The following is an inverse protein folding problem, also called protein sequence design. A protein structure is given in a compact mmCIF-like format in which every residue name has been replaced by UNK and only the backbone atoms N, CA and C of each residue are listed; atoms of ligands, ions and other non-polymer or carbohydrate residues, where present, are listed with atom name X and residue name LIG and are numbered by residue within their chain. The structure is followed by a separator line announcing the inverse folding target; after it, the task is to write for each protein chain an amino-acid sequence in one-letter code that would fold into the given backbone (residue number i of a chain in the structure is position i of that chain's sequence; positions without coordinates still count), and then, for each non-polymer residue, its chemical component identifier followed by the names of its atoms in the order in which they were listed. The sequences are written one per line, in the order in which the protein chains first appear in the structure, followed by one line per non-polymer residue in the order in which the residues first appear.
data_IF_968884036081
#
_entry.id   IF_968884036081
#
_cell.length_a   1.000
_cell.length_b   1.000
_cell.length_c   1.000
_cell.angle_alpha   90.00
_cell.angle_beta   90.00
_cell.angle_gamma   90.00
#
_symmetry.space_group_name_H-M   'P 1'
#
loop_
_entity.id
_entity.type
_entity.pdbx_description
1 polymer ?
#
# COMPACT_ATOMS: atom_id res chain seq x y z
N UNK A 1 1.99 3.89 -16.73
CA UNK A 1 1.92 3.75 -15.02
C UNK A 1 3.25 4.29 -14.49
N UNK A 2 3.69 5.07 -13.31
CA UNK A 2 4.64 5.42 -12.89
C UNK A 2 4.91 4.57 -11.93
N UNK A 3 5.68 3.50 -12.28
CA UNK A 3 6.30 2.30 -10.90
C UNK A 3 6.88 3.63 -10.07
N UNK A 4 6.51 2.98 -8.77
CA UNK A 4 7.23 3.62 -7.38
C UNK A 4 8.52 2.86 -7.38
N UNK A 5 9.91 4.17 -6.96
CA UNK A 5 10.72 3.46 -6.38
C UNK A 5 10.96 3.66 -5.01
N UNK A 6 12.01 2.65 -4.56
CA UNK A 6 11.61 3.06 -2.88
C UNK A 6 13.18 1.63 -2.49
N UNK A 7 13.96 1.95 -1.32
CA UNK A 7 15.02 1.55 -0.45
C UNK A 7 14.09 0.67 0.80
N UNK A 8 13.89 -0.44 0.84
CA UNK A 8 13.94 -1.13 2.47
C UNK A 8 14.81 -2.12 2.18
N UNK A 9 14.60 -3.05 4.14
CA UNK A 9 15.48 -3.68 4.22
C UNK A 9 16.58 -4.90 3.69
N UNK A 10 15.93 -4.97 2.74
CA UNK A 10 16.00 -6.36 1.34
C UNK A 10 16.61 -5.61 0.55
N UNK A 11 17.21 -4.41 0.31
CA UNK A 11 17.78 -3.77 -0.98
C UNK A 11 17.00 -2.52 -1.75
N UNK A 12 17.60 -2.47 -2.69
CA UNK A 12 16.91 -1.54 -3.41
C UNK A 12 15.74 -1.61 -4.91
N UNK A 13 14.37 -1.38 -4.84
CA UNK A 13 13.65 -1.47 -5.96
C UNK A 13 13.52 -0.36 -6.62
N UNK A 14 14.30 -0.37 -7.68
CA UNK A 14 13.88 0.92 -8.91
C UNK A 14 13.47 0.09 -9.82
N UNK A 15 11.71 1.13 -10.29
CA UNK A 15 10.94 0.73 -10.90
C UNK A 15 11.30 0.77 -12.74
N UNK A 16 12.71 2.07 -12.53
CA UNK A 16 13.04 2.07 -14.03
C UNK A 16 14.49 0.79 -14.62
N UNK A 17 14.65 0.02 -13.84
CA UNK A 17 15.46 -0.50 -13.79
C UNK A 17 14.71 -2.22 -14.27
N UNK A 18 14.13 -2.65 -13.86
CA UNK A 18 13.14 -4.06 -14.38
C UNK A 18 12.61 -4.16 -15.73
N UNK A 19 13.28 -5.21 -16.42
CA UNK A 19 12.42 -5.67 -17.97
C UNK A 19 11.29 -5.88 -17.70
N UNK A 20 10.77 -6.03 -16.25
CA UNK A 20 9.35 -6.87 -15.95
C UNK A 20 8.77 -6.32 -14.98
N UNK A 21 7.65 -5.09 -15.75
CA UNK A 21 6.86 -3.99 -15.38
C UNK A 21 5.70 -4.78 -13.56
N UNK A 22 6.38 -6.09 -14.01
CA UNK A 22 5.27 -6.57 -13.06
C UNK A 22 6.04 -6.90 -11.64
N UNK A 23 7.29 -6.46 -11.22
CA UNK A 23 8.41 -6.39 -10.30
C UNK A 23 8.56 -5.01 -9.80
N UNK A 24 7.53 -3.93 -9.93
CA UNK A 24 7.86 -2.47 -9.21
C UNK A 24 6.87 -2.26 -8.53
N UNK A 25 7.42 -1.54 -7.48
CA UNK A 25 6.78 -1.15 -5.94
C UNK A 25 5.80 -0.64 -6.60
N UNK A 26 4.31 -1.02 -6.37
CA UNK A 26 2.80 -0.38 -6.37
C UNK A 26 2.44 0.15 -5.73
N UNK A 27 2.13 1.03 -5.10
CA UNK A 27 1.46 1.91 -4.37
C UNK A 27 0.15 2.10 -4.40
N UNK A 28 -0.56 1.83 -3.25
CA UNK A 28 -2.46 1.77 -3.23
C UNK A 28 -2.73 2.31 -2.37
N UNK A 29 -3.79 3.30 -2.26
CA UNK A 29 -4.13 4.47 -1.43
C UNK A 29 -5.67 3.90 -1.54
N UNK A 30 -6.13 4.05 -0.22
CA UNK A 30 -7.54 3.22 0.42
C UNK A 30 -8.08 4.29 1.24
N UNK A 31 -9.17 4.98 0.95
CA UNK A 31 -9.91 5.13 2.55
C UNK A 31 -10.65 4.75 2.78
N UNK A 32 -11.51 4.42 4.33
CA UNK A 32 -11.95 3.35 4.68
C UNK A 32 -12.87 4.08 5.81
N UNK A 33 -14.11 3.58 6.04
CA UNK A 33 -14.62 3.91 7.37
C UNK A 33 -14.46 3.50 8.54
N UNK A 34 -14.23 3.86 9.64
CA UNK A 34 -13.25 3.74 11.02
C UNK A 34 -13.76 1.81 11.11
N UNK A 35 -15.19 1.55 11.15
CA UNK A 35 -15.46 0.17 11.30
C UNK A 35 -14.46 -1.16 10.37
N UNK A 36 -14.48 -0.78 9.22
CA UNK A 36 -14.08 -1.74 8.26
C UNK A 36 -12.66 -1.59 8.45
N UNK A 37 -12.20 -0.69 8.50
CA UNK A 37 -10.00 -0.45 9.07
C UNK A 37 -9.59 -1.32 9.71
N UNK A 38 -9.71 -2.05 11.02
CA UNK A 38 -9.08 -3.00 11.72
C UNK A 38 -9.08 -4.40 11.09
N UNK A 39 -10.35 -4.85 10.49
CA UNK A 39 -10.37 -6.28 9.11
C UNK A 39 -9.45 -6.10 8.09
N UNK A 40 -9.25 -4.97 7.05
CA UNK A 40 -8.29 -4.76 6.47
C UNK A 40 -6.50 -4.91 6.59
N UNK A 41 -6.52 -4.07 7.99
CA UNK A 41 -5.38 -3.55 8.42
C UNK A 41 -4.63 -5.11 9.01
N UNK A 42 -5.29 -5.58 9.45
CA UNK A 42 -4.79 -7.29 10.23
C UNK A 42 -4.58 -7.94 8.84
N UNK A 43 -5.56 -8.52 7.92
CA UNK A 43 -5.16 -8.95 6.54
C UNK A 43 -3.98 -8.27 5.70
N UNK A 44 -3.94 -7.35 5.87
CA UNK A 44 -2.18 -6.66 5.30
C UNK A 44 -1.30 -6.70 6.01
N UNK A 45 -1.47 -6.47 7.40
CA UNK A 45 -0.28 -7.27 8.49
C UNK A 45 0.18 -8.56 8.18
N UNK A 46 -0.68 -9.32 7.84
CA UNK A 46 -0.56 -10.84 8.35
C UNK A 46 0.16 -11.30 6.85
N UNK A 47 0.09 -10.57 5.21
CA UNK A 47 0.41 -10.46 3.87
C UNK A 47 1.88 -10.00 3.91
N UNK A 48 1.87 -8.78 4.98
CA UNK A 48 3.14 -8.75 4.83
C UNK A 48 4.41 -9.28 6.26
N UNK A 49 3.92 -10.25 6.72
CA UNK A 49 4.61 -11.13 7.60
C UNK A 49 5.15 -11.99 6.28
N UNK A 50 4.80 -12.34 5.21
CA UNK A 50 5.54 -13.08 4.53
C UNK A 50 6.07 -12.76 3.19
N UNK A 51 5.87 -11.32 3.50
CA UNK A 51 7.00 -10.60 2.59
C UNK A 51 7.46 -9.23 2.50
N UNK A 52 8.05 -8.88 1.60
CA UNK A 52 8.40 -7.14 2.00
C UNK A 52 7.17 -6.51 1.58
N UNK A 53 6.76 -5.01 2.16
CA UNK A 53 6.46 -4.01 1.63
C UNK A 53 5.80 -3.33 3.13
N UNK A 54 5.20 -2.05 3.26
CA UNK A 54 5.25 -1.29 4.15
C UNK A 54 3.32 -0.93 4.08
N UNK A 55 2.53 -0.80 4.70
CA UNK A 55 1.63 -0.14 5.65
C UNK A 55 1.63 1.28 6.21
N UNK A 56 0.60 2.13 5.99
CA UNK A 56 0.57 3.19 6.63
C UNK A 56 -0.84 3.98 6.77
N UNK A 57 -1.35 3.96 8.01
CA UNK A 57 -2.50 4.15 8.57
C UNK A 57 -2.59 5.52 9.06
N UNK A 58 -3.86 6.61 8.85
CA UNK A 58 -3.73 7.88 9.34
C UNK A 58 -5.36 8.29 9.15
N UNK A 59 -5.76 8.74 10.05
CA UNK A 59 -6.89 9.68 9.75
C UNK A 59 -7.11 10.76 8.84
N UNK A 60 -8.46 11.02 7.90
CA UNK A 60 -7.98 11.51 7.34
C UNK A 60 -9.78 11.91 6.88
N UNK A 61 -9.87 13.09 6.46
CA UNK A 61 -10.96 13.94 5.89
C UNK A 61 -11.32 14.18 4.99
N UNK A 62 -12.77 13.96 4.47
CA UNK A 62 -12.93 14.16 2.90
C UNK A 62 -14.05 14.66 2.62
N UNK A 63 -14.16 15.51 1.41
CA UNK A 63 -15.71 16.27 1.28
C UNK A 63 -17.20 15.82 1.14
N UNK A 64 -16.69 14.50 0.93
CA UNK A 64 -17.79 13.04 0.18
C UNK A 64 -17.88 11.99 1.01
N UNK A 65 -17.84 11.89 2.35
CA UNK A 65 -17.87 10.36 2.91
C UNK A 65 -18.62 9.55 2.69
N UNK A 66 -19.90 10.14 1.70
CA UNK A 66 -21.05 8.75 1.36
C UNK A 66 -20.16 7.87 0.43
N UNK A 67 -19.24 8.57 0.01
CA UNK A 67 -18.31 7.49 -1.05
C UNK A 67 -17.83 6.46 -1.13
N UNK A 68 -17.53 6.49 0.69
CA UNK A 68 -16.28 5.81 1.66
C UNK A 68 -16.98 5.01 2.64
N UNK A 69 -18.39 4.41 2.31
CA UNK A 69 -19.26 3.97 3.22
C UNK A 69 -19.13 2.71 3.24
#
# INVERSE_FOLDING_TARGET
MSGVSGIGHHGQHSGALLFNDYDTLTMLITVLPPDRAPALVDAVRQLLEAGSGVMFVAETHVSRPEYFQ
#
